data_IF_297548718220
#
_entry.id   IF_297548718220
#
_cell.length_a   1.000
_cell.length_b   1.000
_cell.length_c   1.000
_cell.angle_alpha   90.00
_cell.angle_beta   90.00
_cell.angle_gamma   90.00
#
_symmetry.space_group_name_H-M   'P 1'
#
loop_
_entity.id
_entity.type
_entity.pdbx_description
1 polymer ?
#
# COMPACT_ATOMS: atom_id res chain seq x y z
N UNK A 1 -4.70 -23.61 -1.81
CA UNK A 1 -5.64 -23.32 -2.25
C UNK A 1 -4.34 -22.29 -3.28
N UNK A 2 -4.98 -22.38 -4.35
CA UNK A 2 -4.49 -21.20 -5.67
C UNK A 2 -4.32 -20.37 -5.71
N UNK A 3 -3.58 -19.92 -5.70
CA UNK A 3 -3.49 -18.04 -5.69
C UNK A 3 -2.68 -17.15 -6.22
N UNK A 4 -3.40 -16.27 -6.87
CA UNK A 4 -2.24 -15.25 -7.50
C UNK A 4 -2.05 -14.04 -7.70
N UNK A 5 -0.43 -13.57 -7.44
CA UNK A 5 0.07 -12.49 -6.51
C UNK A 5 0.15 -11.33 -8.42
N UNK A 6 -0.10 -10.60 -8.30
CA UNK A 6 0.05 -9.24 -9.45
C UNK A 6 1.07 -8.48 -8.21
N UNK A 7 2.18 -8.02 -9.07
CA UNK A 7 3.08 -7.58 -8.23
C UNK A 7 3.56 -7.84 -7.83
N UNK A 8 3.98 -9.34 -7.67
CA UNK A 8 4.78 -9.94 -6.90
C UNK A 8 6.22 -9.73 -6.47
N UNK A 9 6.78 -9.00 -7.17
CA UNK A 9 8.24 -8.46 -7.59
C UNK A 9 8.49 -7.08 -7.23
N UNK A 10 6.93 -6.57 -6.44
CA UNK A 10 6.98 -5.68 -5.72
C UNK A 10 7.52 -4.99 -4.31
N UNK A 11 7.71 -4.02 -4.12
CA UNK A 11 7.79 -3.67 -2.34
C UNK A 11 6.95 -4.66 -1.33
N UNK A 12 5.57 -4.63 -1.58
CA UNK A 12 4.49 -5.11 -0.46
C UNK A 12 4.60 -6.84 -1.35
N UNK A 13 4.50 -6.63 -2.53
CA UNK A 13 3.85 -7.74 -3.23
C UNK A 13 5.01 -8.95 -2.95
N UNK A 14 6.11 -8.79 -2.94
CA UNK A 14 7.71 -9.38 -2.60
C UNK A 14 7.28 -10.46 -1.23
N UNK A 15 7.02 -9.80 -0.39
CA UNK A 15 6.69 -10.37 1.50
C UNK A 15 5.34 -10.78 1.12
N UNK A 16 4.28 -10.77 0.74
CA UNK A 16 2.91 -10.86 0.57
C UNK A 16 3.44 -12.71 -0.19
N UNK A 17 3.84 -12.32 -1.25
CA UNK A 17 4.13 -13.66 -2.17
C UNK A 17 4.96 -14.61 -1.52
N UNK A 18 5.92 -14.16 -0.49
CA UNK A 18 6.83 -14.90 0.28
C UNK A 18 5.90 -15.38 1.73
N UNK A 19 5.52 -14.73 2.18
CA UNK A 19 4.59 -15.23 3.15
C UNK A 19 3.17 -16.10 2.68
N UNK A 20 2.92 -16.36 1.56
CA UNK A 20 1.97 -17.42 1.11
C UNK A 20 2.68 -18.70 0.62
N UNK A 21 3.85 -18.13 0.18
CA UNK A 21 4.82 -19.47 -0.39
C UNK A 21 5.09 -20.48 1.01
N UNK A 22 4.11 -20.93 1.30
CA UNK A 22 4.11 -21.87 2.95
C UNK A 22 4.07 -23.16 2.85
N UNK A 23 4.53 -23.65 1.84
CA UNK A 23 4.25 -25.28 0.95
C UNK A 23 3.14 -25.48 0.96
N UNK A 24 1.83 -24.95 1.74
CA UNK A 24 0.69 -25.92 1.49
C UNK A 24 -0.32 -25.03 0.37
N UNK A 25 0.60 -23.82 -0.50
CA UNK A 25 -0.51 -23.03 -1.29
C UNK A 25 0.14 -23.03 -2.64
N UNK A 26 -0.03 -23.48 -3.45
CA UNK A 26 0.58 -23.39 -4.67
C UNK A 26 -0.01 -21.35 -5.46
N UNK A 27 1.19 -20.93 -5.10
CA UNK A 27 1.13 -19.73 -5.99
C UNK A 27 2.21 -19.25 -6.71
N UNK A 28 1.53 -18.07 -7.89
CA UNK A 28 2.06 -17.94 -8.70
C UNK A 28 1.74 -15.94 -8.72
N UNK A 29 2.96 -16.05 -9.50
CA UNK A 29 3.24 -14.60 -9.42
C UNK A 29 2.97 -13.85 -11.28
N UNK A 30 2.74 -13.39 -11.74
CA UNK A 30 2.72 -11.91 -12.38
C UNK A 30 3.14 -10.52 -12.11
N UNK A 31 4.26 -10.17 -12.93
CA UNK A 31 4.81 -9.08 -12.46
C UNK A 31 5.65 -8.10 -13.71
N UNK A 32 5.66 -7.01 -14.08
CA UNK A 32 6.39 -6.40 -14.98
C UNK A 32 8.19 -6.66 -15.77
N UNK A 33 8.11 -6.50 -14.17
CA UNK A 33 10.20 -7.18 -14.16
C UNK A 33 10.89 -8.43 -14.52
N UNK A 34 9.29 -9.29 -14.41
CA UNK A 34 9.44 -10.38 -14.96
C UNK A 34 9.17 -11.06 -16.98
N UNK A 35 9.11 -9.41 -16.97
CA UNK A 35 8.26 -9.18 -18.58
C UNK A 35 7.09 -9.82 -18.69
N UNK A 36 6.23 -10.18 -17.66
CA UNK A 36 5.02 -9.98 -17.64
C UNK A 36 3.81 -8.99 -17.25
N UNK A 37 3.04 -8.70 -18.55
CA UNK A 37 2.06 -7.43 -18.14
C UNK A 37 0.84 -8.06 -17.76
N UNK A 38 0.13 -7.64 -16.83
CA UNK A 38 -1.09 -8.26 -16.53
C UNK A 38 -2.26 -8.25 -17.73
N UNK A 39 -2.09 -7.23 -18.60
CA UNK A 39 -2.96 -6.58 -19.23
C UNK A 39 -3.21 -7.92 -20.57
N UNK A 40 -1.71 -8.65 -21.04
CA UNK A 40 -1.81 -9.55 -21.75
C UNK A 40 -0.96 -10.89 -21.45
N UNK A 41 -0.95 -10.98 -19.80
CA UNK A 41 -0.47 -12.62 -19.78
C UNK A 41 -1.31 -13.72 -18.40
N UNK A 42 -2.10 -12.54 -18.31
CA UNK A 42 -3.01 -13.56 -17.56
C UNK A 42 -3.35 -14.87 -18.00
N UNK A 43 -2.92 -16.12 -16.82
CA UNK A 43 -2.83 -17.08 -16.52
C UNK A 43 -4.25 -17.81 -17.11
N UNK A 44 -4.65 -18.83 -18.15
CA UNK A 44 -5.44 -19.73 -18.61
C UNK A 44 -5.85 -21.12 -17.13
N UNK A 45 -5.31 -20.81 -16.49
CA UNK A 45 -5.50 -21.81 -15.30
C UNK A 45 -6.54 -20.49 -13.82
N UNK A 46 -7.57 -21.72 -13.57
CA UNK A 46 -8.24 -21.08 -12.47
C UNK A 46 -7.20 -20.56 -11.43
N UNK A 47 -7.76 -19.97 -9.85
CA UNK A 47 -7.28 -19.90 -9.13
C UNK A 47 -8.48 -19.45 -8.08
N UNK A 48 -8.56 -19.52 -6.78
CA UNK A 48 -8.69 -19.50 -5.71
C UNK A 48 -9.35 -17.91 -5.26
N UNK A 49 -7.89 -17.30 -5.18
CA UNK A 49 -7.62 -16.39 -4.79
C UNK A 49 -7.19 -15.50 -5.33
N UNK A 50 -7.28 -14.08 -5.89
CA UNK A 50 -6.06 -13.05 -6.45
C UNK A 50 -5.88 -12.07 -5.67
N UNK A 51 -4.43 -11.65 -5.59
CA UNK A 51 -4.07 -10.54 -4.67
C UNK A 51 -3.69 -9.18 -6.14
N UNK A 52 -4.08 -8.19 -5.88
CA UNK A 52 -3.86 -7.04 -7.24
C UNK A 52 -3.28 -6.14 -6.65
N UNK A 53 -1.80 -6.09 -6.93
CA UNK A 53 -0.76 -5.29 -6.15
C UNK A 53 0.25 -4.46 -7.34
N UNK A 54 -0.30 -5.17 -8.11
CA UNK A 54 0.52 -4.38 -9.62
C UNK A 54 -0.32 -3.04 -10.13
N UNK A 55 0.28 -2.19 -9.85
CA UNK A 55 0.33 -0.58 -10.10
C UNK A 55 1.49 0.14 -10.56
N UNK A 56 1.66 1.62 -11.17
CA UNK A 56 2.35 2.16 -10.98
C UNK A 56 2.26 3.59 -9.95
N UNK A 57 2.70 2.82 -8.70
CA UNK A 57 2.05 3.85 -7.00
C UNK A 57 2.41 5.24 -6.93
N UNK A 58 3.64 5.91 -8.25
CA UNK A 58 3.93 7.38 -7.90
C UNK A 58 3.00 8.27 -7.94
N UNK A 59 2.75 9.09 -7.08
CA UNK A 59 1.26 10.09 -7.14
C UNK A 59 2.31 11.06 -8.42
N UNK A 60 3.18 11.49 -8.19
CA UNK A 60 4.11 12.56 -8.80
C UNK A 60 4.37 12.04 -10.54
N UNK A 61 4.70 10.92 -10.85
CA UNK A 61 4.64 10.41 -11.95
C UNK A 61 3.09 10.35 -12.84
N UNK A 62 2.45 10.23 -12.06
CA UNK A 62 0.79 10.16 -12.13
C UNK A 62 0.34 11.68 -12.78
N UNK A 63 0.93 12.51 -12.46
CA UNK A 63 0.53 13.92 -12.98
C UNK A 63 1.66 13.90 -13.95
N UNK A 64 2.14 13.66 -14.38
CA UNK A 64 3.31 13.55 -15.51
C UNK A 64 2.81 12.80 -16.91
N UNK A 65 2.45 11.59 -16.35
CA UNK A 65 2.40 10.67 -17.28
C UNK A 65 0.32 9.90 -16.95
N UNK A 66 -0.30 10.50 -16.95
CA UNK A 66 -1.84 10.21 -16.50
C UNK A 66 -2.29 9.00 -17.63
N UNK A 67 -2.17 8.79 -18.71
CA UNK A 67 -2.41 8.25 -19.53
C UNK A 67 -2.09 7.09 -19.17
N UNK A 68 -0.72 6.87 -19.17
CA UNK A 68 0.37 5.27 -18.90
C UNK A 68 -0.15 4.85 -17.35
N UNK A 69 -0.66 5.72 -16.60
CA UNK A 69 -0.91 5.37 -15.34
C UNK A 69 -2.60 5.08 -15.08
N UNK A 70 -3.10 5.80 -16.14
CA UNK A 70 -4.68 5.07 -16.24
C UNK A 70 -4.63 3.77 -16.59
N UNK A 71 -3.60 3.42 -17.90
CA UNK A 71 -3.55 2.09 -18.53
C UNK A 71 -3.07 0.91 -17.65
N UNK A 72 -1.80 1.22 -16.83
CA UNK A 72 -1.78 0.76 -16.19
C UNK A 72 -1.90 0.05 -13.93
N UNK A 73 -2.93 1.35 -13.80
CA UNK A 73 -4.00 0.89 -12.81
C UNK A 73 -5.07 0.31 -12.80
N UNK A 74 -6.05 1.50 -13.53
CA UNK A 74 -7.54 1.18 -13.86
C UNK A 74 -7.75 0.61 -14.83
N UNK A 75 -7.23 0.42 -16.21
CA UNK A 75 -7.71 -0.34 -17.26
C UNK A 75 -7.33 -1.80 -16.87
N UNK A 76 -5.76 -2.05 -16.45
CA UNK A 76 -5.64 -3.21 -15.61
C UNK A 76 -6.31 -3.71 -14.79
N UNK A 77 -6.72 -3.52 -14.10
CA UNK A 77 -7.69 -3.52 -13.42
C UNK A 77 -9.02 -4.04 -13.66
N UNK A 78 -9.62 -3.50 -14.66
CA UNK A 78 -10.47 -4.08 -14.89
C UNK A 78 -10.47 -5.17 -16.38
N UNK A 79 -9.32 -5.27 -16.34
CA UNK A 79 -8.96 -6.47 -17.48
C UNK A 79 -8.70 -7.80 -16.66
N UNK A 80 -8.33 -7.74 -15.32
CA UNK A 80 -7.93 -8.73 -14.46
C UNK A 80 -9.62 -9.36 -13.74
N UNK A 81 -10.04 -8.28 -13.58
CA UNK A 81 -11.67 -8.70 -12.82
C UNK A 81 -12.82 -9.18 -13.94
N UNK A 82 -12.54 -8.96 -15.27
CA UNK A 82 -13.01 -9.78 -16.49
C UNK A 82 -12.62 -11.05 -16.91
N UNK A 83 -11.37 -11.07 -16.58
CA UNK A 83 -10.35 -12.57 -16.41
C UNK A 83 -10.87 -13.62 -15.15
N UNK A 84 -11.26 -12.34 -14.05
CA UNK A 84 -11.08 -12.97 -12.93
C UNK A 84 -13.09 -13.98 -13.27
N UNK A 85 -14.00 -13.35 -13.58
CA UNK A 85 -15.30 -13.57 -13.70
C UNK A 85 -15.08 -14.69 -14.34
N UNK A 86 -14.80 -14.81 -15.92
CA UNK A 86 -14.28 -15.93 -16.60
C UNK A 86 -13.68 -17.23 -15.93
N UNK A 87 -12.58 -17.21 -14.77
CA UNK A 87 -12.06 -17.89 -14.53
C UNK A 87 -12.57 -18.70 -13.00
N UNK A 88 -13.87 -18.26 -12.36
CA UNK A 88 -14.40 -19.13 -11.00
C UNK A 88 -13.63 -18.06 -10.11
N UNK A 89 -12.74 -16.90 -9.54
CA UNK A 89 -12.07 -16.47 -8.61
C UNK A 89 -13.13 -16.45 -7.71
N UNK A 90 -12.63 -16.79 -6.58
CA UNK A 90 -13.61 -16.59 -5.52
C UNK A 90 -13.51 -15.31 -4.53
N UNK A 91 -12.49 -14.53 -4.50
CA UNK A 91 -12.11 -13.48 -3.92
C UNK A 91 -10.76 -12.94 -4.90
N UNK A 92 -11.24 -11.61 -5.29
CA UNK A 92 -10.31 -10.46 -5.32
C UNK A 92 -10.10 -9.58 -4.15
N UNK A 93 -8.59 -9.39 -3.82
CA UNK A 93 -8.06 -8.63 -2.76
C UNK A 93 -7.17 -7.73 -3.38
N UNK A 94 -8.44 -6.36 -3.70
CA UNK A 94 -7.39 -5.17 -4.39
C UNK A 94 -6.58 -4.09 -3.43
N UNK A 95 -5.31 -4.07 -3.82
CA UNK A 95 -4.71 -2.79 -2.92
C UNK A 95 -4.79 -1.79 -3.71
N UNK A 96 -5.42 -0.81 -2.91
CA UNK A 96 -6.35 0.67 -2.88
C UNK A 96 -4.95 1.43 -2.44
N UNK A 97 -5.31 2.26 -2.00
CA UNK A 97 -4.49 3.62 -1.57
C UNK A 97 -5.27 4.80 -1.25
N UNK A 98 -5.18 5.17 0.58
CA UNK A 98 -5.54 6.39 0.75
C UNK A 98 -5.65 7.91 -0.14
N UNK A 99 -4.90 7.35 -1.05
CA UNK A 99 -4.81 8.60 -2.07
C UNK A 99 -6.19 8.64 -2.88
N UNK A 100 -6.80 7.60 -2.70
CA UNK A 100 -8.06 7.17 -3.51
C UNK A 100 -9.14 8.11 -2.26
N UNK A 101 -9.25 8.26 -1.31
CA UNK A 101 -10.16 9.43 -0.13
C UNK A 101 -9.69 10.86 -0.54
N UNK A 102 -8.67 10.73 -0.74
CA UNK A 102 -8.01 12.02 -0.84
C UNK A 102 -8.13 13.07 0.63
N UNK A 103 -8.57 14.14 0.67
CA UNK A 103 -8.29 14.86 1.76
C UNK A 103 -10.29 15.15 2.21
N UNK A 104 -10.83 14.02 2.08
CA UNK A 104 -12.29 13.90 2.12
C UNK A 104 -13.08 14.29 1.06
N UNK A 105 -12.71 15.55 0.33
CA UNK A 105 -13.16 15.92 -0.97
C UNK A 105 -12.68 14.95 -2.47
N UNK A 106 -12.23 13.98 -1.92
CA UNK A 106 -12.06 12.88 -3.15
C UNK A 106 -10.61 12.93 -3.72
N UNK A 107 -10.24 12.08 -4.71
CA UNK A 107 -8.82 12.06 -5.34
C UNK A 107 -7.72 13.44 -5.35
N UNK A 108 -7.06 14.38 -5.54
CA UNK A 108 -6.45 15.68 -5.45
C UNK A 108 -5.15 14.87 -6.59
N UNK A 109 -4.64 13.89 -7.11
CA UNK A 109 -4.00 13.03 -8.53
C UNK A 109 -4.80 12.14 -9.30
N UNK A 110 -3.96 12.13 -10.61
CA UNK A 110 -4.74 11.19 -11.16
C UNK A 110 -4.61 9.76 -10.63
N UNK A 111 -3.27 9.70 -10.28
CA UNK A 111 -3.31 8.18 -9.20
C UNK A 111 -3.98 7.77 -8.23
N UNK A 112 -4.63 9.04 -7.41
CA UNK A 112 -5.63 8.35 -6.83
C UNK A 112 -6.59 8.52 -6.98
N UNK A 113 -7.16 8.94 -8.34
CA UNK A 113 -8.36 8.68 -9.16
C UNK A 113 -8.77 7.35 -9.98
N UNK A 114 -7.56 6.74 -10.49
CA UNK A 114 -7.50 5.73 -11.11
C UNK A 114 -7.38 4.41 -9.70
N UNK A 115 -6.58 4.71 -8.64
CA UNK A 115 -7.50 3.85 -7.25
C UNK A 115 -8.69 3.70 -6.58
N UNK A 116 -9.28 4.95 -7.02
CA UNK A 116 -10.60 5.26 -7.10
C UNK A 116 -11.56 4.53 -7.70
N UNK A 117 -11.22 4.20 -9.38
CA UNK A 117 -12.42 4.13 -10.24
C UNK A 117 -12.38 2.29 -9.82
N UNK A 118 -10.97 2.12 -9.44
CA UNK A 118 -10.77 0.42 -9.73
C UNK A 118 -11.70 0.10 -8.26
N UNK A 119 -11.82 0.65 -7.54
CA UNK A 119 -12.26 0.19 -5.88
C UNK A 119 -14.04 0.54 -6.67
N UNK A 120 -14.52 1.33 -7.70
CA UNK A 120 -15.87 1.37 -8.01
C UNK A 120 -15.85 0.23 -8.59
N UNK A 121 -14.83 -0.46 -9.74
CA UNK A 121 -15.07 -2.22 -10.19
C UNK A 121 -15.15 -2.88 -9.73
N UNK A 122 -14.41 -2.86 -8.45
CA UNK A 122 -14.32 -4.42 -7.46
C UNK A 122 -15.69 -4.15 -7.40
N UNK A 123 -16.21 -3.43 -6.53
CA UNK A 123 -17.54 -3.50 -6.41
C UNK A 123 -18.80 -3.38 -7.19
N UNK A 124 -18.71 -3.24 -8.18
CA UNK A 124 -19.37 -3.08 -9.45
C UNK A 124 -19.77 -4.63 -9.55
N UNK A 125 -18.23 -5.54 -9.93
CA UNK A 125 -17.88 -7.20 -10.20
C UNK A 125 -18.49 -7.79 -8.89
N UNK A 126 -18.46 -7.17 -7.69
CA UNK A 126 -19.25 -8.21 -7.12
C UNK A 126 -21.04 -8.29 -6.98
N UNK A 127 -21.37 -7.06 -7.61
CA UNK A 127 -22.64 -6.92 -7.19
C UNK A 127 -23.02 -7.34 -8.63
N UNK A 128 -22.48 -7.48 -9.71
CA UNK A 128 -23.37 -7.95 -11.11
C UNK A 128 -22.38 -8.93 -11.23
N UNK A 129 -21.55 -9.83 -10.90
CA UNK A 129 -20.98 -10.93 -11.26
C UNK A 129 -20.44 -11.96 -10.09
N UNK A 130 -21.21 -12.15 -9.36
CA UNK A 130 -21.01 -12.48 -7.93
C UNK A 130 -19.43 -13.24 -7.44
N UNK A 131 -18.60 -12.31 -7.95
CA UNK A 131 -17.00 -12.30 -7.16
C UNK A 131 -16.88 -11.59 -6.08
N UNK A 132 -16.73 -12.04 -4.81
CA UNK A 132 -16.29 -11.16 -3.80
C UNK A 132 -15.20 -10.46 -4.10
N UNK A 133 -15.00 -9.63 -4.04
CA UNK A 133 -13.97 -8.56 -4.07
C UNK A 133 -14.11 -7.52 -2.39
N UNK A 134 -12.51 -7.22 -2.36
CA UNK A 134 -12.42 -6.24 -1.12
C UNK A 134 -11.31 -5.38 -1.69
N UNK A 135 -11.72 -4.06 -1.28
CA UNK A 135 -10.18 -3.02 -1.67
C UNK A 135 -9.43 -2.71 -0.85
N UNK A 136 -8.38 -2.78 -0.64
CA UNK A 136 -7.39 -2.00 0.62
C UNK A 136 -7.06 -1.34 0.15
N UNK A 137 -7.78 0.17 1.31
CA UNK A 137 -6.72 1.19 1.37
C UNK A 137 -5.63 1.55 2.11
N UNK A 138 -4.08 1.26 1.61
CA UNK A 138 -3.19 1.60 2.61
C UNK A 138 -2.60 2.80 2.44
N UNK A 139 -2.51 3.31 4.06
CA UNK A 139 -1.82 4.28 4.47
C UNK A 139 -0.69 4.27 4.19
N UNK A 140 0.30 4.83 5.12
CA UNK A 140 1.92 5.47 4.70
C UNK A 140 2.46 4.22 5.10
N UNK A 141 2.69 2.79 4.11
CA UNK A 141 3.32 2.01 4.57
C UNK A 141 5.07 2.11 4.68
N UNK A 142 5.69 1.79 5.86
CA UNK A 142 6.98 1.53 5.76
C UNK A 142 7.76 0.34 6.37
N UNK A 143 8.99 0.23 6.78
CA UNK A 143 9.88 -0.93 7.07
C UNK A 143 11.43 -0.28 6.99
N UNK A 144 12.47 -1.17 7.71
CA UNK A 144 13.22 -1.13 7.72
C UNK A 144 14.44 -1.25 6.49
N UNK A 145 13.70 -2.09 5.76
CA UNK A 145 14.37 -2.49 4.53
C UNK A 145 13.92 -2.08 3.14
N UNK A 146 13.10 -0.41 3.48
CA UNK A 146 12.04 0.16 2.44
C UNK A 146 13.15 1.04 1.81
N UNK A 147 13.73 0.98 0.48
CA UNK A 147 14.18 1.26 -0.19
C UNK A 147 13.81 2.64 -1.18
N UNK A 148 14.59 3.65 -0.81
CA UNK A 148 14.10 5.30 -1.00
C UNK A 148 15.00 5.52 -2.34
N UNK A 149 13.88 6.55 -2.97
CA UNK A 149 14.24 6.44 -4.57
C UNK A 149 12.94 5.86 -5.26
N UNK A 150 12.64 4.78 -4.75
CA UNK A 150 11.70 4.04 -5.64
C UNK A 150 10.20 4.95 -5.46
N UNK A 151 9.71 4.32 -6.55
CA UNK A 151 7.93 4.62 -6.95
C UNK A 151 7.09 4.95 -5.66
N UNK A 152 7.85 4.23 -4.04
CA UNK A 152 6.86 4.48 -3.32
C UNK A 152 7.91 4.66 -1.85
N UNK A 153 8.22 6.16 -1.58
CA UNK A 153 9.23 6.35 -0.70
C UNK A 153 8.65 7.23 0.15
N UNK A 154 8.84 7.17 1.64
CA UNK A 154 8.03 7.45 2.83
C UNK A 154 9.28 8.46 2.97
N UNK A 155 8.87 9.48 4.04
CA UNK A 155 9.58 10.19 4.83
C UNK A 155 10.69 9.04 5.93
N UNK A 156 9.83 7.76 6.07
CA UNK A 156 10.95 6.90 7.07
C UNK A 156 12.27 6.72 6.56
N UNK A 157 11.13 6.03 5.22
CA UNK A 157 12.55 5.82 4.14
C UNK A 157 13.45 7.05 3.57
N UNK A 158 13.21 7.83 3.26
CA UNK A 158 14.11 8.78 3.31
C UNK A 158 15.08 9.46 4.43
N UNK A 159 14.73 9.25 5.46
CA UNK A 159 15.46 9.27 6.70
C UNK A 159 16.45 8.11 7.12
N UNK A 160 15.67 7.01 6.91
CA UNK A 160 16.70 5.84 7.27
C UNK A 160 18.09 5.96 5.68
N UNK A 161 17.66 6.48 4.46
CA UNK A 161 19.04 6.43 3.42
C UNK A 161 19.94 7.50 3.87
N UNK A 162 19.08 9.03 3.64
CA UNK A 162 20.10 10.29 4.68
C UNK A 162 21.12 9.95 5.84
N UNK A 163 20.52 9.06 6.50
CA UNK A 163 21.41 8.66 7.87
C UNK A 163 22.50 8.02 6.99
N UNK A 164 22.22 6.61 6.44
CA UNK A 164 23.32 5.78 5.95
C UNK A 164 24.47 6.77 4.53
N UNK A 165 23.61 7.84 4.22
CA UNK A 165 24.98 8.53 3.63
C UNK A 165 25.25 9.70 4.89
N UNK A 166 25.35 9.66 5.48
CA UNK A 166 25.81 11.24 6.64
C UNK A 166 25.14 12.02 6.26
N UNK A 167 24.16 12.74 5.58
CA UNK A 167 23.69 13.35 4.79
C UNK A 167 22.19 14.36 6.04
N UNK A 168 22.38 15.74 6.15
CA UNK A 168 21.48 15.80 7.34
C UNK A 168 19.80 15.64 7.20
N UNK A 169 18.76 15.34 7.56
CA UNK A 169 17.42 14.84 7.63
C UNK A 169 16.63 16.02 7.26
N UNK A 170 16.14 16.02 6.46
CA UNK A 170 15.44 17.25 5.47
C UNK A 170 14.06 17.10 6.46
N UNK A 171 12.72 18.12 6.59
CA UNK A 171 11.92 18.54 7.05
C UNK A 171 11.30 19.49 6.80
N UNK A 172 10.23 19.18 6.05
CA UNK A 172 9.68 20.59 5.32
C UNK A 172 8.43 21.12 6.27
N UNK A 173 8.67 22.24 6.42
CA UNK A 173 7.70 22.89 7.51
C UNK A 173 7.99 22.72 8.69
N UNK A 174 7.48 22.76 9.94
CA UNK A 174 7.75 22.80 11.36
C UNK A 174 7.27 21.56 11.49
N UNK A 175 6.94 20.12 10.90
CA UNK A 175 7.55 19.02 11.40
C UNK A 175 5.89 18.69 12.41
N UNK A 176 5.19 19.52 11.88
CA UNK A 176 3.95 19.20 13.12
C UNK A 176 2.76 18.56 11.89
N UNK A 177 2.91 18.27 10.64
CA UNK A 177 2.13 17.21 10.01
C UNK A 177 2.01 15.97 10.21
N UNK A 178 0.76 15.50 10.36
CA UNK A 178 0.95 14.46 11.03
C UNK A 178 0.17 13.47 9.42
N UNK A 179 0.86 12.19 9.52
CA UNK A 179 0.42 10.92 9.20
C UNK A 179 0.14 9.82 9.93
N UNK A 180 -0.48 8.65 9.55
CA UNK A 180 -0.69 7.52 9.93
C UNK A 180 0.17 6.55 9.27
N UNK A 181 1.18 6.26 9.89
CA UNK A 181 2.24 5.05 9.35
C UNK A 181 1.95 3.66 10.12
N UNK A 182 1.74 2.85 8.96
CA UNK A 182 1.57 1.20 9.04
C UNK A 182 2.66 0.68 8.68
N UNK A 183 3.14 -0.61 9.56
CA UNK A 183 4.50 -1.69 8.44
C UNK A 183 4.20 -2.33 7.76
N UNK A 184 4.93 -2.84 7.16
CA UNK A 184 4.51 -3.55 5.76
C UNK A 184 3.76 -5.18 6.17
N UNK A 185 4.53 -5.56 7.51
CA UNK A 185 4.01 -7.02 7.80
C UNK A 185 2.54 -7.20 8.33
N UNK A 186 2.42 -5.77 8.34
CA UNK A 186 0.56 -5.46 8.95
C UNK A 186 0.03 -5.53 7.90
N UNK A 187 0.42 -4.68 6.88
CA UNK A 187 -0.10 -4.79 5.31
C UNK A 187 -0.26 -6.11 4.61
N UNK A 188 0.92 -6.64 5.13
CA UNK A 188 0.44 -8.35 4.47
C UNK A 188 -0.03 -9.67 5.27
N UNK A 189 -0.27 -8.99 6.44
CA UNK A 189 -1.35 -9.43 7.47
C UNK A 189 -2.71 -9.30 7.47
N UNK A 190 -2.48 -7.98 6.89
CA UNK A 190 -4.31 -7.79 6.62
C UNK A 190 -5.10 -8.46 5.42
N UNK A 191 -3.92 -8.49 3.96
CA UNK A 191 -4.03 -9.10 2.99
C UNK A 191 -4.53 -10.44 3.27
N UNK A 192 -3.87 -11.14 4.04
CA UNK A 192 -3.63 -12.87 4.59
C UNK A 192 -5.13 -13.02 5.43
N UNK A 193 -5.47 -11.92 6.18
CA UNK A 193 -6.82 -11.71 7.06
C UNK A 193 -7.95 -11.87 6.10
N UNK A 194 -7.83 -10.70 5.04
CA UNK A 194 -8.96 -10.97 3.82
C UNK A 194 -9.21 -11.97 2.84
N UNK A 195 -8.21 -12.59 2.83
CA UNK A 195 -8.08 -14.03 2.45
C UNK A 195 -8.62 -15.25 3.30
N UNK A 196 -8.56 -15.01 4.46
CA UNK A 196 -8.81 -16.41 5.45
C UNK A 196 -10.56 -15.94 5.88
N UNK A 197 -10.81 -14.72 5.41
CA UNK A 197 -12.40 -14.60 6.22
C UNK A 197 -13.01 -15.18 5.89
N UNK A 198 -14.35 -15.65 6.77
CA UNK A 198 -15.12 -16.29 6.42
C UNK A 198 -16.24 -15.40 5.71
N UNK A 199 -16.20 -14.18 5.99
CA UNK A 199 -17.67 -13.22 5.40
C UNK A 199 -17.47 -12.63 3.88
N UNK A 200 -18.23 -12.51 2.98
CA UNK A 200 -17.85 -12.23 1.96
C UNK A 200 -17.95 -10.46 1.98
N UNK A 201 -17.12 -10.15 1.43
CA UNK A 201 -16.81 -8.21 1.49
C UNK A 201 -18.07 -7.58 0.69
N UNK A 202 -18.28 -8.11 -0.74
CA UNK A 202 -18.88 -7.16 -1.31
C UNK A 202 -18.91 -6.26 -2.25
N UNK A 203 -17.73 -6.11 -2.30
CA UNK A 203 -16.93 -4.77 -2.60
C UNK A 203 -16.99 -3.93 -1.96
N UNK A 204 -16.82 -4.20 -0.79
CA UNK A 204 -16.09 -3.35 0.90
C UNK A 204 -14.77 -2.88 0.72
N UNK A 205 -14.78 -1.71 0.61
CA UNK A 205 -13.28 -1.10 0.84
C UNK A 205 -13.17 -0.72 2.49
N UNK A 206 -11.97 -1.42 2.59
CA UNK A 206 -11.62 -1.14 4.25
C UNK A 206 -10.39 -0.91 4.22
N UNK A 207 -10.03 0.48 5.19
CA UNK A 207 -8.70 1.15 5.64
C UNK A 207 -8.22 0.58 6.43
N UNK A 208 -6.82 0.30 5.59
CA UNK A 208 -5.88 -0.75 6.02
C UNK A 208 -4.37 0.20 6.69
N UNK A 209 -4.42 0.68 8.40
CA UNK A 209 -3.27 1.52 8.70
C UNK A 209 -3.13 1.05 10.62
N UNK A 210 -2.18 2.21 11.10
CA UNK A 210 -2.59 1.38 12.40
C UNK A 210 -3.32 2.34 13.13
N UNK A 211 -4.30 3.17 12.70
CA UNK A 211 -5.14 4.04 13.47
C UNK A 211 -4.73 4.96 14.22
N UNK A 212 -3.14 5.24 14.53
CA UNK A 212 -2.53 6.23 15.24
C UNK A 212 -1.88 7.21 14.19
N UNK A 213 -2.30 8.55 14.33
CA UNK A 213 -1.70 9.35 13.25
C UNK A 213 -0.62 10.28 14.36
N UNK A 214 0.71 10.22 13.73
CA UNK A 214 2.03 10.82 14.50
C UNK A 214 2.41 11.85 13.69
N UNK A 215 3.35 13.28 14.26
CA UNK A 215 3.48 13.81 13.73
C UNK A 215 5.38 13.90 13.27
N UNK A 216 5.91 14.19 12.45
CA UNK A 216 7.33 14.33 11.75
C UNK A 216 8.07 14.99 13.09
N UNK A 217 7.58 15.85 13.68
CA UNK A 217 8.18 15.51 15.14
C UNK A 217 8.37 15.23 15.92
N UNK A 218 7.93 14.28 16.45
CA UNK A 218 7.48 12.72 17.24
C UNK A 218 8.56 12.09 16.26
N UNK A 219 8.83 11.62 15.29
CA UNK A 219 9.29 11.09 14.66
C UNK A 219 11.21 11.27 14.33
N UNK A 220 11.17 12.88 14.66
CA UNK A 220 12.35 13.37 14.78
C UNK A 220 12.97 13.25 16.60
N UNK A 221 11.91 13.51 16.94
CA UNK A 221 12.46 13.67 18.80
C UNK A 221 12.64 11.81 18.92
N UNK A 222 12.05 10.87 18.44
CA UNK A 222 12.56 9.34 18.36
C UNK A 222 14.14 9.17 17.96
N UNK A 223 14.50 9.65 16.80
CA UNK A 223 15.87 10.14 15.89
C UNK A 223 16.98 10.33 16.76
N UNK A 224 16.82 11.74 17.65
CA UNK A 224 17.73 12.87 18.08
C UNK A 224 17.63 12.23 19.71
N UNK A 225 16.67 11.10 20.39
CA UNK A 225 16.89 10.57 21.41
C UNK A 225 17.91 9.36 21.30
N UNK A 226 18.20 9.22 20.19
CA UNK A 226 19.68 7.80 19.80
C UNK A 226 20.62 8.53 19.31
N UNK A 227 20.93 9.35 18.59
CA UNK A 227 21.67 10.24 18.36
C UNK A 227 21.36 11.47 18.53
N UNK A 228 22.07 12.22 19.19
CA UNK A 228 22.12 13.77 19.67
C UNK A 228 22.55 14.69 18.47
N UNK A 229 23.64 13.87 17.67
CA UNK A 229 24.48 14.63 16.33
C UNK A 229 23.88 14.71 15.36
N UNK A 230 22.60 14.11 15.54
CA UNK A 230 21.56 14.22 13.88
C UNK A 230 21.65 15.40 13.55
N UNK A 231 21.92 15.84 12.06
CA UNK A 231 21.74 17.03 11.58
C UNK A 231 20.45 16.73 10.72
N UNK A 232 19.57 18.40 10.97
CA UNK A 232 18.87 18.62 10.45
C UNK A 232 18.68 20.08 9.68
N UNK A 233 17.62 19.84 8.56
CA UNK A 233 17.76 20.78 7.10
C UNK A 233 15.99 21.28 6.86
N UNK A 234 15.73 22.41 7.66
CA UNK A 234 14.28 22.74 8.10
C UNK A 234 14.10 23.55 6.47
N UNK A 235 13.40 23.15 5.30
CA UNK A 235 12.59 23.72 4.66
C UNK A 235 11.35 24.39 4.84
N UNK A 236 10.87 25.24 3.75
CA UNK A 236 9.67 25.72 4.08
C UNK A 236 8.56 24.93 3.85
N UNK A 237 7.25 24.70 3.99
CA UNK A 237 5.90 23.52 3.68
C UNK A 237 6.13 24.10 2.49
N UNK A 238 5.83 22.67 1.93
CA UNK A 238 5.14 22.12 0.60
C UNK A 238 4.18 22.75 0.03
N UNK A 239 3.79 23.43 -1.15
CA UNK A 239 2.44 23.86 -1.54
C UNK A 239 1.56 22.50 -1.35
N UNK A 240 -0.05 22.52 -0.93
CA UNK A 240 -0.68 21.52 -0.97
C UNK A 240 -0.34 20.23 -0.14
N UNK A 241 0.91 20.22 0.95
CA UNK A 241 1.18 19.61 1.87
C UNK A 241 0.12 19.37 3.05
N UNK A 242 -0.79 18.37 2.96
CA UNK A 242 -1.65 17.92 3.91
C UNK A 242 -1.14 17.80 4.78
N UNK A 243 -1.87 18.65 5.95
CA UNK A 243 -1.42 18.87 7.54
C UNK A 243 -1.60 17.58 8.03
N UNK A 244 -2.90 17.01 8.37
CA UNK A 244 -3.45 16.09 9.11
C UNK A 244 -3.97 15.10 8.35
N UNK A 245 -3.30 13.47 8.38
CA UNK A 245 -3.95 12.66 8.02
C UNK A 245 -4.47 11.50 8.84
N UNK A 246 -5.73 11.45 8.66
CA UNK A 246 -6.19 10.10 9.94
C UNK A 246 -6.74 9.60 9.36
N UNK A 247 -6.67 8.09 9.47
CA UNK A 247 -7.19 6.85 9.28
C UNK A 247 -8.73 6.15 10.25
N UNK A 248 -9.74 6.36 9.33
CA UNK A 248 -10.68 5.59 10.29
C UNK A 248 -10.26 3.76 10.09
N UNK A 249 -10.17 3.21 10.90
CA UNK A 249 -10.01 1.67 10.49
C UNK A 249 -11.03 0.66 11.58
N UNK A 250 -12.12 1.95 12.05
CA UNK A 250 -12.80 0.33 12.49
C UNK A 250 -13.50 -0.25 12.10
N UNK A 251 -14.28 -0.19 10.66
CA UNK A 251 -14.46 -1.25 9.33
C UNK A 251 -13.78 -2.76 9.85
N UNK A 252 -12.47 -2.51 9.51
CA UNK A 252 -11.13 -3.69 9.61
C UNK A 252 -11.81 -4.10 11.11
N UNK A 253 -11.44 -3.56 12.27
CA UNK A 253 -11.25 -3.63 13.49
C UNK A 253 -12.96 -4.44 14.13
N UNK A 254 -13.42 -4.15 13.51
CA UNK A 254 -14.94 -5.36 13.71
C UNK A 254 -15.46 -6.22 12.77
N UNK A 255 -14.25 -6.53 11.77
CA UNK A 255 -13.97 -7.62 11.35
C UNK A 255 -13.08 -8.89 12.17
N UNK A 256 -12.48 -8.33 13.20
CA UNK A 256 -11.36 -9.03 13.78
C UNK A 256 -9.88 -8.75 13.70
N UNK A 257 -9.59 -7.91 12.36
CA UNK A 257 -7.94 -7.43 12.49
C UNK A 257 -8.09 -6.30 12.76
N UNK A 258 -6.39 -6.19 13.73
CA UNK A 258 -5.67 -5.18 14.07
C UNK A 258 -4.81 -5.30 13.65
N UNK A 259 -3.56 -4.42 13.69
CA UNK A 259 -2.06 -3.96 13.44
C UNK A 259 -1.51 -4.27 14.84
N UNK A 260 -0.35 -5.22 14.81
CA UNK A 260 0.25 -5.79 15.47
C UNK A 260 1.99 -5.04 16.06
N UNK A 261 2.20 -4.65 14.47
CA UNK A 261 3.38 -3.67 15.08
C UNK A 261 3.13 -2.32 15.76
N UNK A 262 3.47 -1.70 16.90
CA UNK A 262 3.39 -0.26 17.31
C UNK A 262 4.31 0.58 16.19
N UNK A 263 3.82 1.97 16.28
CA UNK A 263 4.90 2.49 15.68
C UNK A 263 6.25 3.14 16.39
N UNK A 264 6.64 2.75 17.28
CA UNK A 264 7.71 3.20 18.46
C UNK A 264 8.15 1.43 18.22
N UNK A 265 7.65 0.16 18.03
CA UNK A 265 8.47 -0.72 17.87
C UNK A 265 9.12 -0.72 16.29
N UNK A 266 7.99 -0.27 14.73
CA UNK A 266 8.39 0.28 14.17
C UNK A 266 9.82 0.68 13.86
N UNK A 267 9.89 1.89 14.44
CA UNK A 267 10.81 3.11 14.46
C UNK A 267 11.73 2.66 15.15
N UNK A 268 11.96 1.40 16.30
CA UNK A 268 13.16 0.76 16.48
C UNK A 268 13.73 0.11 15.37
N UNK A 269 13.11 -0.47 14.98
CA UNK A 269 13.51 -1.74 13.63
C UNK A 269 14.20 -0.75 12.44
N UNK A 270 13.67 0.22 12.10
CA UNK A 270 14.01 1.35 11.11
C UNK A 270 15.69 2.01 11.78
N UNK A 271 15.33 3.01 12.91
CA UNK A 271 16.33 3.41 12.97
C UNK A 271 17.33 2.82 14.23
N UNK A 272 16.47 1.55 15.20
CA UNK A 272 17.83 1.64 16.06
C UNK A 272 19.08 0.84 16.10
N UNK A 273 19.25 0.20 15.02
CA UNK A 273 20.68 0.24 14.04
C UNK A 273 21.63 0.64 13.26
N UNK A 274 20.90 1.89 13.18
CA UNK A 274 22.06 3.09 11.62
C UNK A 274 21.81 4.46 12.27
N UNK A 275 21.33 4.64 13.79
CA UNK A 275 21.39 6.17 14.30
C UNK A 275 23.02 6.36 15.53
#
# INVERSE_FOLDING_TARGET
>A
MKILVTGHKGYIGSRLFKALDDGVNIVHGIDMKSGRDIIHHLPAANYDYVFHLAAFPSVQQSVKEPSDTFRNNAYATSVLLEWAKTHNVKRVIFSSSAAAKGNGHGPTSPYGLHKLISEQECKLYSELYNIDTVSLRYFNVYSEDQQFGGAYSTVISAWMQMIREGNPLRIDGDGEQTRDFIHVDDIVGANIFCMNCKNDFNGDVLNVASGESISLKYIKSFIDSKNKDTKWDMKPSREGDIKHSTSDIRKILDLGWSPNISIKDGLEKCFGGIV
#
